data_IF_943094424633
#
_entry.id   IF_943094424633
#
_cell.length_a   1.000
_cell.length_b   1.000
_cell.length_c   1.000
_cell.angle_alpha   90.00
_cell.angle_beta   90.00
_cell.angle_gamma   90.00
#
_symmetry.space_group_name_H-M   'P 1'
#
loop_
_entity.id
_entity.type
_entity.pdbx_description
1 polymer ?
#
# COMPACT_ATOMS: atom_id res chain seq x y z
N UNK A 1 -12.01 -5.59 -11.08
CA UNK A 1 -11.82 -5.48 -9.77
C UNK A 1 -11.88 -3.78 -9.60
N UNK A 2 -11.95 -3.80 -7.97
CA UNK A 2 -11.97 -2.16 -7.65
C UNK A 2 -10.58 -1.84 -7.17
N UNK A 3 -10.76 -0.58 -6.68
CA UNK A 3 -8.95 0.09 -6.67
C UNK A 3 -9.33 1.12 -5.30
N UNK A 4 -8.64 0.63 -4.26
CA UNK A 4 -8.74 1.02 -2.71
C UNK A 4 -8.06 1.60 -2.48
N UNK A 5 -8.18 3.28 -1.45
CA UNK A 5 -6.95 3.48 -1.09
C UNK A 5 -6.80 2.98 0.56
N UNK A 6 -5.53 2.76 0.56
CA UNK A 6 -5.17 2.26 2.67
C UNK A 6 -4.64 3.54 3.11
N UNK A 7 -5.60 3.82 4.09
CA UNK A 7 -4.84 4.55 4.97
C UNK A 7 -4.23 4.67 6.01
N UNK A 8 -2.72 4.39 6.22
CA UNK A 8 -1.99 3.86 7.31
C UNK A 8 -1.39 5.22 8.19
N UNK A 9 -1.12 4.23 9.76
CA UNK A 9 -0.84 6.03 10.85
C UNK A 9 -0.08 4.71 11.23
N UNK A 10 1.69 5.29 11.12
CA UNK A 10 2.65 4.65 11.38
C UNK A 10 2.96 5.11 13.03
N UNK A 11 3.79 4.21 13.89
CA UNK A 11 3.72 4.29 15.44
C UNK A 11 4.37 5.55 15.93
N UNK A 12 4.28 6.42 16.91
CA UNK A 12 4.87 7.47 17.26
C UNK A 12 6.26 7.02 17.20
N UNK A 13 6.43 6.12 17.87
CA UNK A 13 8.30 5.40 18.01
C UNK A 13 8.37 4.79 17.50
N UNK A 14 9.64 4.81 16.78
CA UNK A 14 10.14 3.72 15.64
C UNK A 14 11.25 3.14 16.15
N UNK A 15 11.52 2.08 17.46
CA UNK A 15 12.05 1.24 17.74
C UNK A 15 13.27 0.17 16.67
N UNK A 16 13.75 -0.67 17.56
CA UNK A 16 14.89 -1.28 16.79
C UNK A 16 14.13 -2.42 16.08
N UNK A 17 12.97 -2.88 16.75
CA UNK A 17 12.31 -3.97 16.24
C UNK A 17 11.39 -3.88 14.62
N UNK A 18 11.16 -2.52 15.01
CA UNK A 18 10.21 -1.83 13.69
C UNK A 18 11.46 -1.66 12.32
N UNK A 19 12.26 -0.86 12.67
CA UNK A 19 13.66 -1.01 11.71
C UNK A 19 14.30 -2.25 11.53
N UNK A 20 14.11 -3.17 12.30
CA UNK A 20 14.82 -4.54 11.46
C UNK A 20 13.98 -5.22 10.60
N UNK A 21 12.76 -4.87 10.27
CA UNK A 21 11.63 -5.57 9.50
C UNK A 21 11.34 -4.59 8.05
N UNK A 22 11.96 -3.30 8.16
CA UNK A 22 12.12 -2.53 7.09
C UNK A 22 12.27 -2.98 5.53
N UNK A 23 13.65 -3.80 5.68
CA UNK A 23 13.54 -4.63 4.28
C UNK A 23 12.81 -5.69 3.85
N UNK A 24 12.28 -6.26 4.32
CA UNK A 24 11.27 -7.34 4.54
C UNK A 24 10.14 -6.56 3.99
N UNK A 25 9.85 -5.51 4.61
CA UNK A 25 8.48 -5.22 3.97
C UNK A 25 8.65 -4.10 2.64
N UNK A 26 9.98 -4.12 2.72
CA UNK A 26 10.05 -3.09 1.52
C UNK A 26 10.23 -3.97 0.31
N UNK A 27 10.89 -5.16 0.66
CA UNK A 27 10.79 -6.56 -0.16
C UNK A 27 9.45 -6.90 -0.72
N UNK A 28 8.30 -6.88 0.03
CA UNK A 28 6.91 -7.32 -0.09
C UNK A 28 6.57 -6.42 -0.70
N UNK A 29 6.43 -5.06 -0.35
CA UNK A 29 5.66 -3.84 -1.48
C UNK A 29 6.02 -4.14 -2.70
N UNK A 30 7.84 -4.25 -3.05
CA UNK A 30 7.86 -3.95 -4.54
C UNK A 30 7.36 -5.50 -5.09
N UNK A 31 6.78 -6.71 -4.14
CA UNK A 31 6.32 -7.53 -5.28
C UNK A 31 5.00 -7.59 -5.52
N UNK A 32 4.11 -6.92 -4.90
CA UNK A 32 2.58 -6.38 -4.66
C UNK A 32 2.90 -5.19 -5.95
N UNK A 33 3.62 -4.54 -6.08
CA UNK A 33 4.02 -3.55 -7.20
C UNK A 33 3.94 -4.04 -8.42
N UNK A 34 5.35 -5.42 -8.34
CA UNK A 34 4.84 -6.18 -9.33
C UNK A 34 4.20 -7.03 -9.87
N UNK A 35 3.18 -7.52 -9.32
CA UNK A 35 1.96 -8.08 -9.44
C UNK A 35 0.94 -7.52 -9.83
N UNK A 36 1.32 -6.13 -9.10
CA UNK A 36 -0.32 -5.27 -10.03
C UNK A 36 -1.17 -5.30 -8.75
N UNK A 37 -0.86 -5.77 -7.73
CA UNK A 37 -1.98 -5.63 -6.85
C UNK A 37 -1.94 -4.37 -5.74
N UNK A 38 -0.46 -3.31 -5.87
CA UNK A 38 -0.49 -1.91 -5.46
C UNK A 38 0.27 -1.38 -6.50
N UNK A 39 -0.89 -0.33 -6.30
CA UNK A 39 -0.44 0.80 -7.58
C UNK A 39 0.56 1.54 -7.13
N UNK A 40 0.55 2.07 -6.12
CA UNK A 40 1.23 3.32 -5.47
C UNK A 40 1.55 3.34 -4.01
N UNK A 41 2.53 3.44 -3.64
CA UNK A 41 3.02 3.32 -2.15
C UNK A 41 3.76 4.78 -1.63
N UNK A 42 3.05 5.33 -0.72
CA UNK A 42 3.90 6.72 -0.72
C UNK A 42 3.76 6.62 1.09
N UNK A 43 4.80 7.39 1.91
CA UNK A 43 5.03 7.66 3.01
C UNK A 43 5.01 9.02 3.00
N UNK A 44 4.26 9.73 4.48
CA UNK A 44 4.56 10.96 4.08
C UNK A 44 5.97 11.31 5.04
N UNK A 45 6.70 12.43 4.12
CA UNK A 45 7.65 13.26 4.87
C UNK A 45 8.24 13.40 6.27
N UNK A 46 6.81 13.28 7.26
CA UNK A 46 6.85 13.50 8.51
C UNK A 46 6.71 11.58 9.47
N UNK A 47 7.11 10.93 8.23
CA UNK A 47 6.85 9.55 8.71
C UNK A 47 5.97 9.05 9.64
N UNK A 48 4.40 9.98 9.85
CA UNK A 48 3.59 9.79 10.61
C UNK A 48 2.44 9.17 9.80
N UNK A 49 2.33 8.79 8.19
CA UNK A 49 1.41 8.19 7.34
C UNK A 49 1.97 7.44 6.29
N UNK A 50 0.91 6.40 5.88
CA UNK A 50 1.16 6.39 4.68
C UNK A 50 -0.41 5.92 3.71
N UNK A 51 -0.19 5.88 2.59
CA UNK A 51 -1.20 5.87 1.48
C UNK A 51 -0.80 4.56 0.37
N UNK A 52 -1.22 3.48 0.17
CA UNK A 52 -1.30 2.41 -0.56
C UNK A 52 -2.74 2.07 -1.19
N UNK A 53 -2.32 2.47 -2.86
CA UNK A 53 -3.50 2.51 -3.85
C UNK A 53 -2.68 0.60 -4.56
N UNK A 54 -4.68 0.30 -3.92
CA UNK A 54 -4.42 -1.32 -4.30
C UNK A 54 -5.58 -1.69 -5.30
N UNK A 55 -5.48 -2.63 -5.98
CA UNK A 55 -6.59 -3.30 -6.95
C UNK A 55 -7.10 -4.57 -5.93
N UNK A 56 -8.42 -4.49 -5.51
CA UNK A 56 -8.64 -6.12 -5.11
C UNK A 56 -10.18 -6.42 -5.44
N UNK A 57 -10.56 -6.96 -4.76
CA UNK A 57 -11.91 -7.57 -5.61
C UNK A 57 -13.08 -6.94 -4.68
N UNK A 58 -12.34 -6.67 -3.32
CA UNK A 58 -13.90 -6.32 -2.08
C UNK A 58 -12.24 -6.16 -1.15
N UNK A 59 -13.28 -5.12 -0.21
CA UNK A 59 -12.32 -4.65 1.05
C UNK A 59 -11.85 -5.58 1.84
N UNK A 60 -12.58 -6.85 1.82
CA UNK A 60 -12.13 -7.57 2.67
C UNK A 60 -10.64 -8.62 2.32
N UNK A 61 -10.91 -9.06 0.69
CA UNK A 61 -9.50 -9.21 0.29
C UNK A 61 -8.26 -8.67 0.07
N UNK A 62 -8.20 -6.73 0.19
CA UNK A 62 -7.57 -5.98 -0.10
C UNK A 62 -7.13 -5.56 1.55
N UNK A 63 -7.97 -6.20 2.87
CA UNK A 63 -7.41 -5.92 3.90
C UNK A 63 -7.05 -7.67 4.44
N UNK A 64 -7.13 -8.64 4.16
CA UNK A 64 -6.29 -9.84 4.27
C UNK A 64 -4.50 -9.67 3.48
N UNK A 65 -4.81 -8.71 3.00
CA UNK A 65 -3.40 -8.43 2.27
C UNK A 65 -2.60 -7.88 3.05
N UNK A 66 -3.12 -6.30 3.45
CA UNK A 66 -2.71 -5.74 3.91
C UNK A 66 -2.28 -6.27 5.65
N UNK A 67 -3.16 -7.16 6.18
CA UNK A 67 -2.83 -7.91 7.32
C UNK A 67 -1.10 -8.69 6.98
N UNK A 68 -0.68 -8.72 6.03
CA UNK A 68 0.15 -9.48 5.75
C UNK A 68 1.70 -8.46 5.79
N UNK A 69 1.40 -7.19 5.57
CA UNK A 69 2.52 -6.23 5.52
C UNK A 69 3.50 -6.87 6.77
N UNK A 70 5.02 -6.56 6.36
CA UNK A 70 5.78 -7.19 7.75
C UNK A 70 5.74 -6.21 9.12
N UNK A 71 5.30 -5.18 8.61
CA UNK A 71 5.25 -3.86 9.39
C UNK A 71 3.79 -3.84 9.90
N UNK A 72 2.58 -4.38 9.70
CA UNK A 72 1.20 -4.39 10.17
C UNK A 72 1.24 -4.22 11.20
N UNK A 73 1.61 -5.09 12.18
CA UNK A 73 1.74 -5.08 13.63
C UNK A 73 2.24 -3.58 14.44
N UNK A 74 2.94 -2.74 13.82
CA UNK A 74 3.35 -2.23 14.53
C UNK A 74 2.59 -0.37 13.95
N UNK A 75 1.49 -0.95 12.97
CA UNK A 75 0.35 0.36 12.44
C UNK A 75 -0.41 0.58 13.78
N UNK A 76 -0.90 1.98 14.04
CA UNK A 76 -1.68 2.01 15.28
C UNK A 76 -3.32 1.97 14.48
N UNK A 77 -3.63 2.60 12.84
CA UNK A 77 -4.51 2.65 12.40
C UNK A 77 -4.34 1.92 11.11
N UNK A 78 -5.47 1.56 10.20
CA UNK A 78 -5.33 1.04 9.21
C UNK A 78 -6.85 1.23 8.72
N UNK A 79 -6.80 2.18 7.42
CA UNK A 79 -8.37 2.65 7.33
C UNK A 79 -8.12 2.09 5.38
N UNK A 80 -9.34 1.22 5.47
CA UNK A 80 -9.57 1.07 3.53
C UNK A 80 -11.01 1.94 2.91
N UNK A 81 -10.47 2.10 2.29
CA UNK A 81 -11.86 2.60 0.86
C UNK A 81 -11.86 2.20 -0.21
N UNK A 82 -12.75 2.29 -0.78
CA UNK A 82 -12.71 1.66 -2.26
C UNK A 82 -13.15 3.06 -3.00
N UNK A 83 -12.46 3.22 -3.88
CA UNK A 83 -12.51 4.22 -4.74
C UNK A 83 -13.72 4.68 -6.05
N UNK A 84 -14.34 5.72 -5.54
CA UNK A 84 -15.53 5.54 -6.69
C UNK A 84 -14.89 6.10 -8.07
N UNK A 85 -13.46 6.89 -7.78
CA UNK A 85 -12.82 7.68 -8.97
C UNK A 85 -11.50 8.10 -8.74
N UNK A 86 -10.81 7.04 -9.82
CA UNK A 86 -9.04 6.85 -9.65
C UNK A 86 -8.58 7.71 -10.94
N UNK A 87 -7.97 8.60 -10.62
CA UNK A 87 -7.47 8.84 -11.62
C UNK A 87 -5.84 9.09 -11.44
N UNK A 88 -4.83 8.59 -12.59
CA UNK A 88 -3.49 8.75 -12.43
C UNK A 88 -2.74 8.98 -14.35
N UNK A 89 -1.38 9.31 -13.79
CA UNK A 89 -1.09 9.19 -15.36
C UNK A 89 -0.65 8.01 -15.89
N UNK A 90 -0.98 6.83 -15.18
CA UNK A 90 -0.55 5.46 -15.77
C UNK A 90 -1.91 4.92 -16.27
N UNK A 91 -3.07 5.19 -15.42
CA UNK A 91 -4.70 4.87 -15.81
C UNK A 91 -4.61 5.76 -16.79
N UNK A 92 -4.44 7.47 -17.10
CA UNK A 92 -5.07 8.27 -17.85
C UNK A 92 -4.71 7.65 -19.65
N UNK A 93 -3.19 7.88 -19.79
CA UNK A 93 -2.34 6.85 -20.95
C UNK A 93 -2.54 5.50 -21.17
N UNK A 94 -3.51 4.95 -21.74
CA UNK A 94 -3.40 3.66 -22.53
C UNK A 94 -1.92 3.10 -22.49
N UNK A 95 -1.54 1.52 -21.99
CA UNK A 95 -0.51 1.39 -22.29
C UNK A 95 0.12 0.74 -23.43
N UNK A 96 1.01 1.68 -24.52
CA UNK A 96 1.18 1.21 -25.11
C UNK A 96 2.37 0.25 -25.73
N UNK A 97 2.46 -0.70 -26.25
CA UNK A 97 3.31 -1.80 -26.32
C UNK A 97 3.97 -1.11 -27.26
N UNK A 98 5.01 -0.43 -26.93
CA UNK A 98 6.25 0.23 -27.96
C UNK A 98 7.02 -1.26 -28.81
N UNK A 99 6.52 -2.26 -28.37
CA UNK A 99 7.80 -3.92 -29.48
C UNK A 99 6.98 -4.12 -30.50
#
# INVERSE_FOLDING_TARGET
MAKFVVTLRLPDTIDEDFISRIPRHRAFINRLIEENIIEAYAISADRTRGWVTMNGATAASVQAVVEQFPLYQFLSEVQIDELFVFDSAASRFPRISLN
#
